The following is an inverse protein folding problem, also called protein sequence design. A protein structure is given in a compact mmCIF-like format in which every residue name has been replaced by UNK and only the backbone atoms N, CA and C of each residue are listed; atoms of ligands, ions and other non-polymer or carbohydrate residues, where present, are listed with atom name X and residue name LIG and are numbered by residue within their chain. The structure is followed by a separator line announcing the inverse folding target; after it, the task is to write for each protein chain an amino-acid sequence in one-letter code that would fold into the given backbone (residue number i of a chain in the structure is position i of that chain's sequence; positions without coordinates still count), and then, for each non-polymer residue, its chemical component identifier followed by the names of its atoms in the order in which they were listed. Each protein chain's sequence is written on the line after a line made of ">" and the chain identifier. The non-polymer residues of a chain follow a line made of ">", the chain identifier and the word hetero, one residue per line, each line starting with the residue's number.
data_IF_220470289682
#
_entry.id   IF_220470289682
#
_cell.length_a   1.000
_cell.length_b   1.000
_cell.length_c   1.000
_cell.angle_alpha   90.00
_cell.angle_beta   90.00
_cell.angle_gamma   90.00
#
_symmetry.space_group_name_H-M   'P 1'
#
loop_
_entity.id
_entity.type
_entity.pdbx_description
1 polymer ?
#
# COMPACT_ATOMS: atom_id res chain seq x y z
N UNK A 1 13.49 -42.20 -17.87
CA UNK A 1 13.38 -40.59 -17.74
C UNK A 1 14.55 -40.37 -16.85
N UNK A 2 15.71 -39.53 -17.72
CA UNK A 2 16.55 -39.04 -16.66
C UNK A 2 16.22 -37.97 -15.67
N UNK A 3 16.67 -38.18 -14.48
CA UNK A 3 16.50 -37.58 -13.24
C UNK A 3 17.18 -35.84 -13.36
N UNK A 4 16.23 -34.70 -13.49
CA UNK A 4 16.66 -33.33 -13.22
C UNK A 4 18.12 -33.05 -12.34
N UNK A 5 19.02 -32.95 -13.01
CA UNK A 5 19.89 -32.11 -12.24
C UNK A 5 19.58 -30.81 -11.14
N UNK A 6 19.79 -30.95 -10.01
CA UNK A 6 18.92 -29.90 -8.78
C UNK A 6 20.07 -29.31 -8.84
N UNK A 7 19.89 -27.86 -9.14
CA UNK A 7 20.36 -26.90 -9.02
C UNK A 7 21.40 -26.43 -8.19
N UNK A 8 22.53 -25.91 -8.07
CA UNK A 8 23.51 -25.54 -7.32
C UNK A 8 23.48 -24.89 -6.48
N UNK A 9 23.27 -24.39 -4.91
CA UNK A 9 23.03 -23.05 -4.35
C UNK A 9 23.83 -22.33 -4.52
N UNK A 10 23.58 -21.11 -5.03
CA UNK A 10 23.91 -19.75 -4.91
C UNK A 10 24.75 -19.31 -4.04
N UNK A 11 26.34 -18.87 -4.03
CA UNK A 11 27.10 -18.56 -3.11
C UNK A 11 26.38 -17.59 -2.27
N UNK A 12 26.34 -17.21 -0.64
CA UNK A 12 25.59 -16.22 -0.31
C UNK A 12 26.16 -15.20 -0.85
N UNK A 13 25.45 -13.73 -1.35
CA UNK A 13 25.26 -12.34 -1.05
C UNK A 13 26.22 -12.06 -0.33
N UNK A 14 27.40 -11.06 -0.66
CA UNK A 14 28.11 -10.75 -0.02
C UNK A 14 26.78 -9.39 1.13
N UNK A 15 27.54 -9.82 2.64
CA UNK A 15 26.46 -8.87 3.51
C UNK A 15 26.58 -7.25 3.54
N UNK A 16 25.80 -6.53 3.27
CA UNK A 16 25.57 -5.34 2.87
C UNK A 16 25.63 -4.92 4.48
N UNK A 17 26.57 -4.26 4.79
CA UNK A 17 26.10 -3.41 6.42
C UNK A 17 25.54 -2.09 6.64
N UNK A 18 24.72 -1.77 7.28
CA UNK A 18 23.64 -0.58 7.83
C UNK A 18 24.83 0.08 7.78
N UNK A 19 24.93 1.86 7.16
CA UNK A 19 25.01 2.90 6.97
C UNK A 19 24.14 3.88 6.96
N UNK A 20 23.97 4.65 7.56
CA UNK A 20 22.63 5.66 7.56
C UNK A 20 22.76 6.45 5.81
N UNK A 21 24.11 7.19 5.45
CA UNK A 21 24.58 7.32 4.03
C UNK A 21 24.04 6.52 2.92
N UNK A 22 23.82 4.89 3.21
CA UNK A 22 23.70 4.47 2.27
C UNK A 22 21.37 3.84 2.10
N UNK A 23 21.21 4.30 4.04
CA UNK A 23 19.61 4.35 4.10
C UNK A 23 19.04 5.42 3.84
N UNK A 24 19.62 6.69 3.56
CA UNK A 24 19.42 8.19 2.92
C UNK A 24 19.04 8.18 1.34
N UNK A 25 20.45 7.54 1.15
CA UNK A 25 19.94 7.30 -0.30
C UNK A 25 19.20 6.17 -1.29
N UNK A 26 18.97 5.34 -0.44
CA UNK A 26 17.85 4.14 -0.68
C UNK A 26 16.43 4.63 -0.37
N UNK A 27 16.07 6.06 0.68
CA UNK A 27 14.94 6.70 1.05
C UNK A 27 14.63 7.58 -0.22
N UNK A 28 15.70 8.68 -0.92
CA UNK A 28 16.14 9.37 -2.12
C UNK A 28 15.33 8.86 -2.72
N UNK A 29 15.61 7.52 -3.80
CA UNK A 29 15.66 6.58 -4.49
C UNK A 29 13.85 6.47 -4.45
N UNK A 30 13.34 6.01 -3.46
CA UNK A 30 12.25 5.85 -3.35
C UNK A 30 11.10 6.82 -3.25
N UNK A 31 11.71 7.78 -2.88
CA UNK A 31 10.94 9.27 -2.75
C UNK A 31 10.94 9.48 -4.31
N UNK A 32 11.91 9.58 -5.01
CA UNK A 32 11.80 9.97 -6.38
C UNK A 32 10.73 8.67 -7.36
N UNK A 33 10.09 8.04 -7.11
CA UNK A 33 8.96 6.93 -7.63
C UNK A 33 9.54 5.69 -7.37
N UNK A 34 10.73 5.47 -7.27
CA UNK A 34 11.18 3.83 -7.33
C UNK A 34 11.01 2.88 -6.64
N UNK A 35 10.67 1.32 -6.91
CA UNK A 35 9.99 0.55 -6.08
C UNK A 35 10.61 -0.08 -4.93
N UNK A 36 11.32 -0.26 -3.43
CA UNK A 36 11.92 -1.19 -2.86
C UNK A 36 12.56 -2.23 -3.72
N UNK A 37 11.77 -3.18 -4.34
CA UNK A 37 12.16 -4.15 -4.82
C UNK A 37 12.94 -3.84 -6.13
N UNK A 38 13.08 -2.10 -6.49
CA UNK A 38 13.96 -2.36 -7.85
C UNK A 38 15.34 -1.44 -7.27
N UNK A 39 15.33 -0.80 -6.09
CA UNK A 39 16.07 -0.40 -5.41
C UNK A 39 17.02 -0.99 -4.99
N UNK A 40 16.88 -2.12 -4.45
CA UNK A 40 17.53 -3.29 -3.32
C UNK A 40 18.23 -4.06 -4.87
N UNK A 41 18.21 -4.17 -6.07
CA UNK A 41 18.59 -4.65 -7.25
C UNK A 41 19.76 -4.29 -7.57
N UNK A 42 20.31 -3.44 -7.04
CA UNK A 42 21.68 -3.06 -7.51
C UNK A 42 23.32 -3.22 -6.92
N UNK A 43 23.98 -3.78 -7.67
CA UNK A 43 25.20 -3.61 -6.62
C UNK A 43 25.48 -2.62 -5.66
N UNK A 44 25.77 -3.73 -4.67
CA UNK A 44 26.14 -2.75 -3.26
C UNK A 44 24.48 -2.56 -2.44
N UNK A 45 23.69 -2.75 -3.14
CA UNK A 45 22.45 -2.78 -2.20
C UNK A 45 22.05 -3.90 -1.07
N UNK A 46 21.21 -4.11 0.09
CA UNK A 46 21.11 -4.63 1.09
C UNK A 46 19.92 -5.33 0.29
N UNK A 47 19.52 -6.76 0.68
CA UNK A 47 18.42 -7.01 -0.06
C UNK A 47 17.07 -5.83 0.58
N UNK A 48 16.16 -6.26 0.00
CA UNK A 48 14.51 -6.04 0.40
C UNK A 48 14.34 -6.64 2.20
N UNK A 49 14.20 -7.30 2.35
CA UNK A 49 14.19 -8.03 3.58
C UNK A 49 14.94 -7.22 4.77
N UNK A 50 16.35 -7.21 4.36
CA UNK A 50 17.56 -6.67 5.04
C UNK A 50 17.16 -5.01 5.19
N UNK A 51 16.57 -4.49 4.24
CA UNK A 51 16.70 -2.92 4.64
C UNK A 51 15.07 -2.49 5.15
N UNK A 52 14.17 -3.48 5.40
CA UNK A 52 12.88 -3.23 5.56
C UNK A 52 12.93 -3.35 6.86
N UNK A 53 14.21 -4.54 7.75
CA UNK A 53 14.44 -4.82 8.75
C UNK A 53 15.12 -3.45 9.29
N UNK A 54 15.69 -2.58 8.67
CA UNK A 54 16.84 -1.42 9.36
C UNK A 54 15.78 -0.53 9.67
N UNK A 55 14.61 -0.01 8.47
CA UNK A 55 13.97 0.97 8.78
C UNK A 55 13.30 0.73 9.64
N UNK A 56 12.84 -0.52 10.23
CA UNK A 56 11.95 -0.70 11.91
C UNK A 56 12.76 -0.65 13.27
N UNK A 57 14.24 -0.77 12.51
CA UNK A 57 14.95 -0.87 14.06
C UNK A 57 15.00 0.45 15.32
N UNK A 58 14.79 1.59 14.70
CA UNK A 58 14.32 2.63 15.14
C UNK A 58 13.40 3.83 14.99
N UNK A 59 12.73 4.76 15.37
CA UNK A 59 11.61 5.67 14.95
C UNK A 59 11.88 6.59 14.26
N UNK A 60 13.22 6.62 14.37
CA UNK A 60 13.74 8.18 13.46
C UNK A 60 14.03 7.32 11.55
N UNK A 61 14.42 5.96 11.73
CA UNK A 61 14.96 5.25 10.65
C UNK A 61 13.22 5.10 9.81
N UNK A 62 12.04 4.56 11.14
CA UNK A 62 10.74 4.73 10.34
C UNK A 62 9.98 5.61 9.55
N UNK A 63 10.42 6.79 10.42
CA UNK A 63 9.88 8.00 9.97
C UNK A 63 10.58 8.31 8.73
N UNK A 64 11.81 8.59 8.56
CA UNK A 64 12.59 8.84 7.05
C UNK A 64 11.87 7.75 5.81
N UNK A 65 11.72 6.71 6.18
CA UNK A 65 11.45 5.79 4.88
C UNK A 65 9.77 5.88 5.32
N UNK A 66 8.84 6.28 5.80
CA UNK A 66 7.79 6.63 5.75
C UNK A 66 7.36 7.99 4.91
N UNK A 67 8.29 8.80 5.51
CA UNK A 67 8.59 10.15 4.31
C UNK A 67 8.66 10.15 3.12
N UNK A 68 9.78 9.07 2.63
CA UNK A 68 10.06 8.67 0.96
C UNK A 68 8.67 7.99 0.68
N UNK A 69 8.28 7.19 1.38
CA UNK A 69 7.31 6.42 0.89
C UNK A 69 6.07 7.71 0.75
N UNK A 70 5.96 8.78 1.31
CA UNK A 70 4.76 9.92 0.92
C UNK A 70 5.40 11.09 0.11
N UNK A 71 7.12 10.88 -0.45
CA UNK A 71 7.41 11.76 -1.19
C UNK A 71 6.97 10.89 -2.57
N UNK A 72 7.21 9.49 -2.74
CA UNK A 72 7.09 8.46 -3.76
C UNK A 72 5.29 8.38 -3.87
N UNK A 73 4.77 9.21 -3.51
CA UNK A 73 3.35 8.87 -4.12
C UNK A 73 3.13 10.60 -5.25
N UNK A 74 4.10 11.37 -4.56
CA UNK A 74 3.82 12.38 -5.64
C UNK A 74 4.87 12.23 -6.76
N UNK A 75 6.07 11.71 -7.00
CA UNK A 75 5.92 11.13 -7.91
C UNK A 75 5.95 10.34 -8.87
N UNK A 76 5.30 9.34 -8.23
CA UNK A 76 4.39 8.11 -9.17
C UNK A 76 2.77 9.08 -9.44
N UNK A 77 2.45 9.92 -8.79
CA UNK A 77 1.28 10.93 -9.67
C UNK A 77 1.80 11.61 -10.83
N UNK A 78 2.82 12.37 -10.42
CA UNK A 78 3.67 12.45 -11.78
C UNK A 78 4.25 12.05 -12.89
N UNK A 79 4.68 10.85 -12.89
CA UNK A 79 5.25 9.95 -13.63
C UNK A 79 3.64 9.26 -14.22
N UNK A 80 1.93 9.31 -13.81
CA UNK A 80 0.86 8.77 -14.66
C UNK A 80 0.99 10.21 -15.95
N UNK A 81 1.17 11.38 -15.81
CA UNK A 81 1.01 12.02 -17.04
C UNK A 81 2.29 12.20 -17.87
N UNK A 82 3.44 12.06 -17.37
CA UNK A 82 4.54 11.68 -18.40
C UNK A 82 4.30 10.31 -18.85
N UNK A 83 3.68 9.25 -18.60
CA UNK A 83 3.51 8.02 -19.32
C UNK A 83 2.42 7.99 -20.16
N UNK A 84 1.42 8.97 -19.95
CA UNK A 84 0.13 9.59 -20.82
C UNK A 84 0.71 10.22 -22.01
N UNK A 85 1.78 10.81 -22.23
CA UNK A 85 2.19 11.68 -23.14
C UNK A 85 3.40 10.94 -23.80
N UNK A 86 4.45 10.33 -23.37
CA UNK A 86 5.39 9.86 -24.05
C UNK A 86 5.46 8.66 -24.65
N UNK A 87 4.78 7.48 -23.77
CA UNK A 87 4.70 6.31 -24.22
C UNK A 87 3.87 5.64 -25.58
N UNK A 88 4.60 5.38 -26.59
CA UNK A 88 4.03 5.54 -27.68
C UNK A 88 3.05 3.87 -27.80
N UNK A 89 3.13 3.14 -27.07
CA UNK A 89 1.96 2.11 -27.31
C UNK A 89 0.90 2.45 -26.70
N UNK A 90 -0.63 2.54 -26.39
CA UNK A 90 -1.06 3.22 -25.96
C UNK A 90 -1.73 2.24 -24.32
N UNK A 91 -1.66 0.75 -25.23
CA UNK A 91 -1.86 -0.12 -23.90
C UNK A 91 -1.20 -0.54 -23.24
N UNK A 92 0.09 -0.53 -23.43
CA UNK A 92 1.37 -0.34 -22.41
C UNK A 92 1.02 1.02 -21.23
N UNK A 93 1.01 2.26 -22.25
CA UNK A 93 0.37 3.17 -21.52
C UNK A 93 -0.39 3.14 -20.43
N UNK A 94 -1.66 2.71 -21.05
CA UNK A 94 -2.81 2.62 -19.91
C UNK A 94 -2.64 1.52 -18.82
N UNK A 95 -1.91 0.13 -19.35
CA UNK A 95 -1.62 -0.62 -17.95
C UNK A 95 -0.63 -0.05 -17.09
N UNK A 96 0.05 0.77 -17.50
CA UNK A 96 0.66 1.36 -16.41
C UNK A 96 0.78 2.68 -16.00
N UNK A 97 -0.85 3.71 -16.14
CA UNK A 97 -1.23 4.76 -15.62
C UNK A 97 -2.57 3.99 -14.77
N UNK A 98 -3.04 2.43 -14.94
CA UNK A 98 -3.97 2.14 -14.39
C UNK A 98 -3.44 1.60 -12.97
N UNK A 99 -2.32 0.69 -12.97
CA UNK A 99 -1.29 0.45 -11.84
C UNK A 99 -1.11 1.10 -11.04
N UNK A 100 -0.38 2.60 -11.42
CA UNK A 100 0.03 3.47 -10.63
C UNK A 100 -0.88 4.06 -9.82
N UNK A 101 -2.48 4.51 -11.03
CA UNK A 101 -3.79 4.50 -10.03
C UNK A 101 -4.03 3.87 -8.80
N UNK A 102 -4.24 2.42 -9.29
CA UNK A 102 -4.37 1.56 -8.56
C UNK A 102 -3.56 1.55 -7.03
N UNK A 103 -2.43 2.02 -7.08
CA UNK A 103 -1.29 1.74 -6.15
C UNK A 103 -1.49 3.40 -5.22
N UNK A 104 -1.65 4.38 -5.92
CA UNK A 104 -1.85 5.54 -4.91
C UNK A 104 -2.84 5.81 -4.27
N UNK A 105 -4.14 5.02 -4.76
CA UNK A 105 -5.35 4.95 -4.18
C UNK A 105 -5.67 4.23 -2.88
N UNK A 106 -4.54 3.00 -3.17
CA UNK A 106 -4.24 2.10 -1.62
C UNK A 106 -3.00 2.66 -0.75
N UNK A 107 -2.31 3.41 -1.10
CA UNK A 107 -0.95 4.23 -0.73
C UNK A 107 -1.62 5.35 0.49
N UNK A 108 -2.44 5.93 -0.35
CA UNK A 108 -2.88 7.38 0.29
C UNK A 108 -4.29 7.56 -0.13
N UNK A 109 -5.54 6.34 0.69
CA UNK A 109 -6.61 6.64 0.55
C UNK A 109 -7.54 7.90 0.17
N UNK A 110 -7.23 8.72 1.59
CA UNK A 110 -7.87 10.17 1.84
C UNK A 110 -7.39 11.07 0.71
N UNK A 111 -6.14 11.02 0.03
CA UNK A 111 -5.68 12.14 -0.92
C UNK A 111 -6.20 11.39 -2.52
N UNK A 112 -6.04 10.07 -3.28
CA UNK A 112 -6.11 9.49 -4.13
C UNK A 112 -7.53 8.40 -4.33
N UNK A 113 -8.07 7.91 -3.37
CA UNK A 113 -9.02 7.61 -3.29
C UNK A 113 -10.09 8.11 -4.78
N UNK A 114 -11.24 7.44 -4.69
CA UNK A 114 -12.02 7.64 -5.35
C UNK A 114 -13.14 8.27 -4.16
N UNK A 115 -13.46 9.49 -4.52
CA UNK A 115 -14.78 10.56 -3.93
C UNK A 115 -15.75 10.15 -4.40
N UNK A 116 -17.10 9.83 -3.80
CA UNK A 116 -18.10 9.95 -4.22
C UNK A 116 -19.12 10.94 -3.10
N UNK A 117 -20.14 11.59 -3.70
CA UNK A 117 -20.91 12.86 -2.81
C UNK A 117 -22.24 11.77 -3.51
N UNK A 118 -23.29 10.71 -2.42
CA UNK A 118 -24.26 10.74 -2.54
C UNK A 118 -25.25 11.45 -2.03
N UNK A 119 -26.82 11.71 -2.66
CA UNK A 119 -27.45 12.28 -2.37
C UNK A 119 -28.70 11.40 -2.77
N UNK A 120 -29.35 10.97 -0.82
CA UNK A 120 -30.09 9.87 -0.90
C UNK A 120 -31.79 10.37 -0.48
N UNK A 121 -32.44 10.03 -1.54
CA UNK A 121 -34.16 10.03 -1.78
C UNK A 121 -34.87 9.28 -1.25
N UNK A 122 -36.10 9.30 -0.68
CA UNK A 122 -36.65 8.19 -0.83
C UNK A 122 -37.61 8.74 -1.97
N UNK A 123 -38.89 7.73 -2.26
CA UNK A 123 -39.61 7.70 -3.44
C UNK A 123 -39.66 9.48 -4.46
N UNK A 124 -40.00 9.19 -5.69
CA UNK A 124 -40.23 10.45 -5.59
C UNK A 124 -39.31 11.67 -5.57
N UNK A 125 -38.15 11.42 -4.91
CA UNK A 125 -37.44 12.86 -4.26
C UNK A 125 -37.80 13.36 -2.77
N UNK A 126 -38.57 11.88 -2.11
CA UNK A 126 -39.49 12.63 -0.90
C UNK A 126 -38.48 12.06 0.05
N UNK A 127 -38.82 12.09 0.84
CA UNK A 127 -37.91 11.74 2.52
C UNK A 127 -38.06 10.28 2.68
N UNK A 128 -36.31 9.96 2.85
CA UNK A 128 -36.21 8.73 3.20
C UNK A 128 -37.38 8.06 4.77
N UNK A 129 -38.18 7.37 4.26
CA UNK A 129 -39.28 6.46 5.38
C UNK A 129 -38.44 5.47 6.16
N UNK A 130 -38.42 5.87 7.45
CA UNK A 130 -38.19 5.03 8.85
C UNK A 130 -38.78 4.57 9.53
N UNK A 131 -39.09 2.84 9.78
CA UNK A 131 -39.95 2.63 10.81
C UNK A 131 -39.24 2.17 11.65
N UNK A 132 -39.76 2.51 12.85
CA UNK A 132 -39.41 2.39 14.24
C UNK A 132 -40.08 1.44 14.97
N UNK A 133 -39.88 0.17 15.11
CA UNK A 133 -40.56 -0.18 16.15
C UNK A 133 -40.31 -0.94 17.31
N UNK A 134 -40.74 -0.45 18.18
CA UNK A 134 -40.55 -0.28 19.71
C UNK A 134 -41.16 -2.32 20.09
N UNK A 135 -40.36 -3.14 20.39
CA UNK A 135 -40.86 -4.40 21.14
C UNK A 135 -40.62 -4.60 22.60
N UNK A 136 -41.73 -4.41 23.22
CA UNK A 136 -41.15 -4.43 25.13
C UNK A 136 -41.42 -5.96 24.91
N UNK A 137 -40.11 -6.41 25.54
CA UNK A 137 -39.61 -8.01 25.75
C UNK A 137 -40.11 -8.21 27.28
N UNK A 138 -41.72 -8.68 27.57
CA UNK A 138 -41.97 -9.11 29.07
C UNK A 138 -40.87 -10.45 29.45
N UNK A 139 -40.01 -10.30 30.15
CA UNK A 139 -39.32 -11.25 30.86
C UNK A 139 -40.34 -11.74 32.08
N UNK A 140 -40.97 -13.03 32.04
CA UNK A 140 -41.44 -14.13 32.94
C UNK A 140 -40.42 -13.89 34.34
N UNK A 141 -41.46 -13.84 35.70
CA UNK A 141 -40.91 -14.05 36.52
C UNK A 141 -40.00 -14.77 36.58
N UNK A 142 -38.68 -14.92 37.46
CA UNK A 142 -38.18 -16.20 37.86
C UNK A 142 -38.53 -16.63 39.04
N UNK A 143 -39.47 -17.62 39.42
CA UNK A 143 -39.74 -18.16 40.30
C UNK A 143 -38.46 -18.59 41.41
N UNK A 144 -38.50 -17.97 42.51
CA UNK A 144 -37.35 -17.74 43.56
C UNK A 144 -37.64 -19.79 44.22
N UNK A 145 -36.46 -20.41 44.33
CA UNK A 145 -36.51 -21.46 44.49
C UNK A 145 -36.63 -21.82 46.22
N UNK A 146 -37.37 -22.56 46.73
CA UNK A 146 -36.97 -22.41 48.52
C UNK A 146 -35.95 -23.26 49.06
N UNK A 147 -35.35 -22.27 50.29
CA UNK A 147 -33.84 -22.53 50.53
C UNK A 147 -33.65 -24.08 50.91
#
# INVERSE_FOLDING_TARGET
>A
MPRAAVPAKKKPAKRVEFSQALFDRICALIGDGKSVREVCKGPGMPDRMTFLKWAKRTPELQKQYDDACIDRQDAIFDDVLYIADTVRDPKRAKVMVDAREWTLARMNRKRFGNHVSNEHSGPDGGPIQTKTQVVRLRMSPVEELPE
#
